data_IF_983919823379
#
_entry.id   IF_983919823379
#
_cell.length_a   1.000
_cell.length_b   1.000
_cell.length_c   1.000
_cell.angle_alpha   90.00
_cell.angle_beta   90.00
_cell.angle_gamma   90.00
#
_symmetry.space_group_name_H-M   'P 1'
#
loop_
_entity.id
_entity.type
_entity.pdbx_description
1 polymer ?
#
# COMPACT_ATOMS: atom_id res chain seq x y z
N UNK A 1 -24.91 5.79 13.22
CA UNK A 1 -25.56 4.87 12.23
C UNK A 1 -25.55 3.81 11.76
N UNK A 2 -24.21 3.18 11.31
CA UNK A 2 -24.04 1.84 11.07
C UNK A 2 -23.47 0.87 11.64
N UNK A 3 -23.38 1.13 13.20
CA UNK A 3 -23.40 0.20 14.06
C UNK A 3 -22.18 -0.20 14.78
N UNK A 4 -21.11 0.05 14.16
CA UNK A 4 -19.68 -0.02 15.05
C UNK A 4 -19.77 0.62 16.74
N UNK A 5 -19.66 -0.69 17.32
CA UNK A 5 -19.47 0.37 19.12
C UNK A 5 -18.63 1.39 19.05
N UNK A 6 -19.31 2.15 19.83
CA UNK A 6 -18.68 3.65 20.03
C UNK A 6 -17.19 3.19 20.89
N UNK A 7 -17.25 2.35 21.98
CA UNK A 7 -15.85 1.51 22.31
C UNK A 7 -14.93 1.49 21.55
N UNK A 8 -15.54 0.17 20.07
CA UNK A 8 -14.12 -0.03 19.48
C UNK A 8 -13.51 1.71 18.39
N UNK A 9 -14.69 2.49 18.04
CA UNK A 9 -13.91 3.38 18.01
C UNK A 9 -12.81 4.04 18.67
N UNK A 10 -13.05 4.08 19.91
CA UNK A 10 -12.34 5.14 20.92
C UNK A 10 -11.02 4.47 20.93
N UNK A 11 -11.34 3.05 20.92
CA UNK A 11 -9.78 2.39 20.75
C UNK A 11 -9.25 2.45 19.84
N UNK A 12 -9.40 3.03 18.40
CA UNK A 12 -9.11 2.81 17.27
C UNK A 12 -7.99 4.46 17.12
N UNK A 13 -8.97 5.41 17.60
CA UNK A 13 -8.27 6.81 17.91
C UNK A 13 -7.85 7.08 19.14
N UNK A 14 -7.61 6.09 20.14
CA UNK A 14 -6.68 6.17 21.71
C UNK A 14 -5.36 5.28 20.88
N UNK A 15 -5.20 4.28 20.10
CA UNK A 15 -4.12 3.85 19.66
C UNK A 15 -3.69 4.57 18.35
N UNK A 16 -4.10 5.45 17.16
CA UNK A 16 -3.40 6.33 16.65
C UNK A 16 -2.65 7.59 17.26
N UNK A 17 -3.51 7.75 18.21
CA UNK A 17 -2.96 9.35 18.76
C UNK A 17 -1.69 8.89 19.69
N UNK A 18 -1.58 7.97 20.22
CA UNK A 18 -0.85 7.36 21.55
C UNK A 18 0.60 7.38 20.20
N UNK A 19 0.65 6.40 19.24
CA UNK A 19 1.89 6.57 18.08
C UNK A 19 2.07 7.81 17.64
N UNK A 20 1.29 9.06 17.88
CA UNK A 20 1.68 10.36 17.16
C UNK A 20 2.66 11.23 18.59
N UNK A 21 4.04 12.03 17.59
CA UNK A 21 5.04 12.39 18.21
C UNK A 21 4.69 13.40 19.11
N UNK A 22 3.52 13.84 19.14
CA UNK A 22 2.68 15.00 19.59
C UNK A 22 1.85 14.62 20.49
N UNK A 23 1.51 13.01 20.73
CA UNK A 23 0.77 12.78 21.62
C UNK A 23 0.85 13.07 23.87
N UNK A 24 0.02 13.80 23.98
CA UNK A 24 -0.43 14.34 25.32
C UNK A 24 -1.76 13.54 25.57
N UNK A 25 -1.75 13.87 26.81
CA UNK A 25 -3.29 13.32 27.65
C UNK A 25 -4.46 14.42 27.54
N UNK A 26 -4.10 15.92 26.99
CA UNK A 26 -4.92 16.87 26.91
C UNK A 26 -5.67 16.57 25.20
N UNK A 27 -4.70 16.30 24.58
CA UNK A 27 -5.03 15.77 23.48
C UNK A 27 -5.97 14.64 22.90
N UNK A 28 -5.78 13.86 23.70
CA UNK A 28 -6.69 12.49 24.24
C UNK A 28 -7.73 12.84 24.49
N UNK A 29 -7.91 12.99 25.38
CA UNK A 29 -9.03 13.85 26.35
C UNK A 29 -10.32 15.00 25.03
N UNK A 30 -9.39 15.95 24.84
CA UNK A 30 -10.43 16.30 23.86
C UNK A 30 -10.57 15.80 22.80
N UNK A 31 -9.97 14.65 22.28
CA UNK A 31 -10.66 13.69 21.13
C UNK A 31 -11.40 12.92 21.43
N UNK A 32 -11.48 12.40 22.66
CA UNK A 32 -12.61 11.30 23.16
C UNK A 32 -14.13 12.28 23.72
N UNK A 33 -14.11 13.40 23.85
CA UNK A 33 -14.96 14.02 24.35
C UNK A 33 -15.69 14.52 23.08
N UNK A 34 -15.01 15.00 21.53
CA UNK A 34 -15.05 15.78 20.69
C UNK A 34 -15.90 14.04 19.95
N UNK A 35 -15.37 12.97 20.29
CA UNK A 35 -15.92 11.49 19.79
C UNK A 35 -17.59 11.30 20.21
N UNK A 36 -17.42 11.37 21.84
CA UNK A 36 -18.60 11.33 22.38
C UNK A 36 -19.77 12.08 22.37
N UNK A 37 -19.59 13.65 22.26
CA UNK A 37 -20.64 14.68 21.35
C UNK A 37 -21.22 14.30 20.51
N UNK A 38 -19.96 14.38 19.35
CA UNK A 38 -20.51 13.86 18.01
C UNK A 38 -21.41 12.35 17.66
N UNK A 39 -21.11 11.72 18.34
CA UNK A 39 -22.05 10.23 18.50
C UNK A 39 -23.18 10.62 19.47
N UNK A 40 -22.82 11.11 20.26
CA UNK A 40 -24.38 11.76 20.96
C UNK A 40 -25.23 12.51 19.95
N UNK A 41 -25.21 13.43 19.44
CA UNK A 41 -25.60 14.41 18.58
C UNK A 41 -26.03 13.40 17.37
N UNK A 42 -25.31 12.54 16.72
CA UNK A 42 -25.77 11.51 15.48
C UNK A 42 -26.91 11.04 16.03
N UNK A 43 -26.88 10.18 16.58
CA UNK A 43 -27.82 9.34 17.14
C UNK A 43 -29.27 9.91 17.85
N UNK A 44 -29.26 11.30 18.57
CA UNK A 44 -30.05 11.97 19.20
C UNK A 44 -30.82 12.84 17.71
N UNK A 45 -30.72 13.06 17.03
CA UNK A 45 -30.57 14.08 16.31
C UNK A 45 -30.91 14.00 14.33
N UNK A 46 -30.53 12.58 14.14
CA UNK A 46 -30.02 12.30 12.99
C UNK A 46 -30.67 10.90 12.62
N UNK A 47 -31.81 10.78 12.03
CA UNK A 47 -32.88 9.38 11.61
C UNK A 47 -31.37 8.66 10.43
N UNK A 48 -31.55 7.38 10.80
CA UNK A 48 -31.32 6.48 9.88
C UNK A 48 -32.32 5.97 8.76
N UNK A 49 -31.95 6.79 7.74
CA UNK A 49 -32.42 6.42 6.40
C UNK A 49 -32.61 5.04 5.50
N UNK A 50 -31.78 4.45 6.18
CA UNK A 50 -31.72 3.05 5.11
C UNK A 50 -31.37 1.91 6.41
N UNK A 51 -31.71 0.55 6.06
CA UNK A 51 -31.91 -0.58 6.78
C UNK A 51 -30.55 -1.27 6.79
N UNK A 52 -29.45 -0.58 6.69
CA UNK A 52 -28.03 -1.66 6.45
C UNK A 52 -27.42 -1.21 8.19
N UNK A 53 -26.99 -2.71 8.31
CA UNK A 53 -26.19 -2.72 9.65
C UNK A 53 -24.92 -3.53 9.60
N UNK A 54 -23.93 -3.14 9.93
CA UNK A 54 -22.54 -4.12 10.53
C UNK A 54 -23.19 -5.08 11.14
N UNK A 55 -23.09 -6.26 10.33
CA UNK A 55 -23.35 -7.94 11.31
C UNK A 55 -22.37 -8.04 12.42
N UNK A 56 -22.65 -8.72 13.65
CA UNK A 56 -21.15 -9.00 14.04
C UNK A 56 -20.14 -9.82 13.78
N UNK A 57 -19.31 -9.61 13.59
CA UNK A 57 -17.95 -10.08 13.28
C UNK A 57 -17.36 -11.23 13.46
N UNK A 58 -17.75 -12.30 13.49
CA UNK A 58 -16.76 -13.58 13.58
C UNK A 58 -15.45 -13.20 13.91
N UNK A 59 -14.76 -13.66 15.19
CA UNK A 59 -13.45 -13.42 15.65
C UNK A 59 -12.32 -14.31 14.87
N UNK A 60 -11.95 -14.05 13.28
CA UNK A 60 -10.73 -15.01 12.22
C UNK A 60 -9.99 -13.54 12.21
N UNK A 61 -8.37 -14.32 12.50
CA UNK A 61 -7.27 -13.59 11.84
C UNK A 61 -7.73 -12.95 10.87
N UNK A 62 -7.84 -11.33 10.54
CA UNK A 62 -7.82 -11.37 9.14
C UNK A 62 -6.78 -10.09 9.32
N UNK A 63 -6.19 -9.99 8.08
CA UNK A 63 -5.71 -8.38 7.98
C UNK A 63 -6.98 -7.45 6.55
N UNK A 64 -6.29 -6.56 7.13
CA UNK A 64 -6.82 -5.15 5.86
C UNK A 64 -5.49 -4.92 5.46
N UNK A 65 -5.34 -4.92 4.00
CA UNK A 65 -4.92 -3.99 3.26
C UNK A 65 -5.05 -3.85 2.28
N UNK A 66 -4.77 -2.47 1.59
CA UNK A 66 -4.85 -1.67 0.57
C UNK A 66 -4.07 -2.53 -0.82
N UNK A 67 -4.30 -2.25 -2.11
CA UNK A 67 -3.98 -2.90 -3.22
C UNK A 67 -2.44 -3.52 -2.99
N UNK A 68 -1.54 -2.15 -2.82
CA UNK A 68 -0.05 -2.00 -2.85
C UNK A 68 0.32 -2.85 -1.64
N UNK A 69 0.12 -2.42 -0.51
CA UNK A 69 0.62 -3.31 0.46
C UNK A 69 0.07 -4.69 0.38
N UNK A 70 -1.11 -5.51 -0.43
CA UNK A 70 -1.14 -6.56 -0.95
C UNK A 70 -0.07 -7.05 -2.01
N UNK A 71 0.43 -6.26 -3.11
CA UNK A 71 1.19 -6.73 -3.49
C UNK A 71 2.75 -6.94 -2.73
N UNK A 72 2.89 -6.28 -2.30
CA UNK A 72 4.15 -6.53 -0.88
C UNK A 72 4.32 -7.50 -0.10
N UNK A 73 2.78 -7.77 0.12
CA UNK A 73 3.04 -8.88 0.94
C UNK A 73 3.09 -10.42 0.30
N UNK A 74 2.40 -10.27 -1.31
CA UNK A 74 2.40 -11.31 -2.14
C UNK A 74 4.07 -11.49 -2.73
N UNK A 75 4.73 -9.99 -2.92
CA UNK A 75 6.23 -10.41 -3.35
C UNK A 75 6.84 -11.10 -2.23
N UNK A 76 6.80 -11.14 -1.00
CA UNK A 76 7.21 -11.51 0.05
C UNK A 76 7.65 -12.90 0.22
N UNK A 77 5.98 -13.15 0.19
CA UNK A 77 5.59 -14.45 0.57
C UNK A 77 5.79 -15.14 -1.28
N UNK A 78 6.20 -14.60 -2.28
CA UNK A 78 6.57 -15.62 -3.11
C UNK A 78 8.28 -15.64 -3.47
N UNK A 79 9.10 -14.92 -2.25
CA UNK A 79 10.69 -14.83 -1.93
C UNK A 79 10.76 -14.30 -3.18
N UNK A 80 10.63 -13.01 -3.31
CA UNK A 80 11.30 -12.14 -4.03
C UNK A 80 12.50 -11.53 -3.44
N UNK A 81 13.53 -11.78 -4.72
CA UNK A 81 14.56 -11.76 -3.67
C UNK A 81 15.38 -10.05 -4.12
N UNK A 82 14.92 -9.51 -5.19
CA UNK A 82 15.60 -7.99 -5.73
C UNK A 82 14.30 -7.22 -6.41
N UNK A 83 14.15 -6.32 -5.50
CA UNK A 83 13.33 -5.05 -6.16
C UNK A 83 14.00 -3.99 -6.68
N UNK A 84 13.91 -3.37 -7.90
CA UNK A 84 14.30 -1.96 -8.46
C UNK A 84 13.21 -1.43 -8.73
N UNK A 85 12.86 0.32 -8.61
CA UNK A 85 11.89 0.73 -8.55
C UNK A 85 12.67 2.79 -8.53
N UNK A 86 11.43 3.41 -9.75
CA UNK A 86 11.68 4.99 -9.71
C UNK A 86 10.53 4.90 -8.84
N UNK A 87 10.31 6.21 -8.17
CA UNK A 87 9.18 6.53 -7.52
C UNK A 87 8.25 7.50 -8.58
N UNK A 88 7.21 6.74 -8.37
CA UNK A 88 6.03 7.11 -9.24
C UNK A 88 4.58 6.49 -8.35
N UNK A 89 3.74 8.01 -8.26
CA UNK A 89 2.49 7.62 -8.09
C UNK A 89 1.37 7.25 -8.96
N UNK A 90 0.57 5.76 -8.55
CA UNK A 90 0.73 5.02 -7.08
C UNK A 90 1.37 4.35 -6.35
N UNK A 91 2.43 4.19 -7.28
CA UNK A 91 3.16 2.37 -7.10
C UNK A 91 4.18 2.90 -6.16
N UNK A 92 4.28 4.29 -5.68
CA UNK A 92 5.57 4.87 -4.66
C UNK A 92 5.51 3.91 -3.21
N UNK A 93 3.84 3.20 -2.97
CA UNK A 93 3.64 2.35 -1.71
C UNK A 93 4.47 1.27 -1.60
N UNK A 94 4.20 0.34 -2.77
CA UNK A 94 4.86 -0.73 -3.21
C UNK A 94 6.27 -0.64 -3.02
N UNK A 95 7.09 0.33 -3.58
CA UNK A 95 8.62 0.56 -3.38
C UNK A 95 8.84 1.31 -2.02
N UNK A 96 7.99 1.70 -0.92
CA UNK A 96 8.66 1.99 0.33
C UNK A 96 8.04 0.99 0.77
N UNK A 97 7.26 0.00 0.64
CA UNK A 97 6.78 -1.15 1.80
C UNK A 97 8.21 -2.53 1.25
N UNK A 98 8.41 -2.40 0.33
CA UNK A 98 9.53 -3.87 -0.39
C UNK A 98 10.71 -2.91 0.15
N UNK A 99 11.08 -1.24 0.09
CA UNK A 99 12.76 -1.16 0.90
C UNK A 99 12.64 -1.23 2.11
N UNK A 100 11.67 -1.42 2.90
CA UNK A 100 11.40 -1.64 4.30
C UNK A 100 11.69 -3.02 5.29
N UNK A 101 10.67 -3.98 3.70
CA UNK A 101 10.69 -5.60 4.45
C UNK A 101 11.65 -6.23 4.33
N UNK A 102 12.09 -6.09 2.45
CA UNK A 102 12.63 -6.94 1.29
C UNK A 102 14.06 -7.10 2.66
N UNK A 103 14.69 -6.21 2.85
CA UNK A 103 16.36 -6.55 3.43
C UNK A 103 15.76 -7.23 4.64
N UNK A 104 14.91 -7.39 5.40
CA UNK A 104 14.39 -8.02 6.47
C UNK A 104 14.70 -9.90 6.28
N UNK A 105 14.54 -9.73 4.93
CA UNK A 105 13.73 -11.33 4.58
C UNK A 105 15.43 -11.71 3.54
N UNK A 106 16.15 -10.85 3.76
CA UNK A 106 17.42 -11.07 2.79
C UNK A 106 17.34 -10.63 1.57
N UNK A 107 16.41 -10.30 0.46
CA UNK A 107 16.74 -9.88 -0.59
C UNK A 107 17.45 -8.19 -0.34
N UNK A 108 17.17 -7.69 -1.56
CA UNK A 108 17.55 -6.63 -1.88
C UNK A 108 16.97 -5.70 -2.76
N UNK A 109 17.47 -4.34 -2.52
CA UNK A 109 16.23 -3.39 -2.63
C UNK A 109 17.51 -2.35 -3.18
N UNK A 110 16.98 -1.59 -4.58
CA UNK A 110 17.21 -0.63 -5.20
C UNK A 110 16.57 0.56 -5.61
N UNK A 111 16.56 1.51 -5.07
CA UNK A 111 15.98 2.78 -5.91
C UNK A 111 17.11 3.10 -7.05
N UNK A 112 16.26 3.33 -8.18
CA UNK A 112 16.45 3.01 -9.84
C UNK A 112 16.80 4.87 -10.64
N UNK A 113 17.56 5.09 -11.00
CA UNK A 113 17.30 6.33 -11.44
C UNK A 113 16.32 7.44 -12.82
N UNK A 114 15.45 5.72 -13.13
CA UNK A 114 14.47 6.15 -13.88
C UNK A 114 13.78 4.61 -14.01
N UNK A 115 13.08 4.70 -14.81
CA UNK A 115 12.09 3.07 -14.90
C UNK A 115 12.56 2.05 -15.85
N UNK A 116 13.67 2.61 -16.82
CA UNK A 116 14.30 2.21 -17.68
C UNK A 116 15.64 1.32 -16.88
N UNK A 117 16.38 2.15 -16.22
CA UNK A 117 17.08 1.38 -15.11
C UNK A 117 16.71 0.31 -14.04
N UNK A 118 15.56 0.78 -13.88
CA UNK A 118 14.81 -0.34 -12.72
C UNK A 118 14.42 -1.66 -13.02
N UNK A 119 13.88 -1.68 -14.70
CA UNK A 119 13.84 -2.83 -15.34
C UNK A 119 15.16 -3.64 -15.36
N UNK A 120 15.89 -2.85 -16.20
CA UNK A 120 17.27 -3.14 -16.94
C UNK A 120 17.97 -3.99 -15.38
N UNK A 121 18.10 -3.69 -13.90
CA UNK A 121 18.42 -3.96 -13.13
C UNK A 121 17.84 -5.24 -12.54
N UNK A 122 16.29 -5.35 -12.78
CA UNK A 122 15.80 -6.28 -12.17
C UNK A 122 15.81 -7.58 -13.31
N UNK A 123 16.29 -7.30 -14.38
CA UNK A 123 16.56 -8.14 -15.65
C UNK A 123 17.79 -8.70 -15.37
N UNK A 124 18.94 -7.67 -14.90
CA UNK A 124 19.95 -8.43 -14.44
C UNK A 124 20.22 -9.38 -13.32
N UNK A 125 19.00 -9.17 -12.36
CA UNK A 125 19.08 -10.16 -11.26
C UNK A 125 19.04 -11.08 -11.55
N UNK A 126 17.54 -11.36 -12.62
CA UNK A 126 16.69 -12.71 -12.84
C UNK A 126 17.96 -13.40 -13.78
N UNK A 127 18.91 -12.44 -14.51
CA UNK A 127 19.85 -13.31 -15.48
C UNK A 127 20.83 -14.05 -14.62
N UNK A 128 21.10 -13.63 -12.74
CA UNK A 128 21.64 -13.70 -11.90
C UNK A 128 21.38 -15.31 -11.39
N UNK A 129 19.92 -15.46 -11.62
CA UNK A 129 19.08 -16.21 -11.15
C UNK A 129 18.15 -15.64 -9.85
N UNK A 130 18.41 -14.59 -9.72
CA UNK A 130 17.20 -13.95 -8.57
C UNK A 130 15.63 -13.72 -9.61
N UNK A 131 15.14 -14.04 -8.51
CA UNK A 131 13.36 -13.53 -8.85
C UNK A 131 13.27 -11.84 -8.55
N UNK A 132 13.44 -11.53 -9.56
CA UNK A 132 13.47 -9.99 -9.18
C UNK A 132 11.78 -9.10 -9.96
N UNK A 133 11.88 -8.00 -8.96
CA UNK A 133 10.26 -8.00 -9.58
C UNK A 133 10.66 -5.91 -9.52
N UNK A 134 9.71 -4.71 -10.48
CA UNK A 134 9.53 -3.54 -10.38
C UNK A 134 7.85 -3.38 -10.03
N UNK A 135 7.93 -2.04 -9.79
CA UNK A 135 6.51 -1.81 -9.69
C UNK A 135 6.77 0.01 -9.97
N UNK A 136 5.61 0.43 -10.88
CA UNK A 136 5.48 1.89 -11.89
C UNK A 136 3.63 1.74 -11.55
N UNK A 137 3.96 3.01 -13.10
CA UNK A 137 2.56 3.48 -13.53
C UNK A 137 2.64 3.45 -14.79
N UNK A 138 1.35 3.51 -15.72
CA UNK A 138 1.26 3.92 -17.21
C UNK A 138 2.43 4.68 -17.20
N UNK A 139 2.78 5.61 -17.21
CA UNK A 139 4.27 6.14 -17.90
C UNK A 139 5.14 5.60 -18.13
N UNK A 140 5.63 4.57 -16.62
CA UNK A 140 6.79 4.47 -16.89
C UNK A 140 6.76 3.08 -17.15
N UNK A 141 5.61 2.40 -17.93
CA UNK A 141 5.64 1.07 -17.99
C UNK A 141 5.67 1.39 -19.61
N UNK A 142 5.37 2.60 -20.56
CA UNK A 142 5.85 2.48 -21.85
C UNK A 142 7.11 3.00 -22.01
N UNK A 143 8.14 3.58 -21.18
CA UNK A 143 9.36 3.51 -21.36
C UNK A 143 10.25 2.25 -20.72
N UNK A 144 9.63 1.13 -20.24
CA UNK A 144 10.19 -0.45 -20.04
C UNK A 144 10.01 -1.21 -21.04
N UNK A 145 9.15 -0.73 -22.53
CA UNK A 145 8.88 -1.44 -23.67
C UNK A 145 10.12 -2.00 -24.13
N UNK A 146 10.88 -1.59 -24.68
CA UNK A 146 12.12 -2.34 -24.99
C UNK A 146 12.64 -3.53 -24.49
N UNK A 147 12.73 -3.61 -23.08
CA UNK A 147 13.30 -3.84 -21.98
C UNK A 147 12.19 -5.61 -21.72
N UNK A 148 11.07 -5.17 -22.19
CA UNK A 148 10.28 -6.12 -21.79
C UNK A 148 10.35 -6.92 -22.97
N UNK A 149 10.24 -6.55 -24.16
CA UNK A 149 11.07 -7.00 -25.64
C UNK A 149 12.21 -7.75 -25.53
N UNK A 150 13.37 -7.44 -24.56
CA UNK A 150 14.34 -7.74 -24.08
C UNK A 150 14.36 -9.49 -23.45
N UNK A 151 13.43 -8.84 -22.32
CA UNK A 151 13.50 -10.09 -21.35
C UNK A 151 12.52 -11.18 -22.12
N UNK A 152 11.78 -10.95 -22.77
CA UNK A 152 10.72 -11.74 -23.71
C UNK A 152 11.73 -12.78 -24.56
N UNK A 153 12.56 -12.06 -25.64
CA UNK A 153 13.52 -12.59 -26.02
C UNK A 153 14.95 -13.36 -25.62
N UNK A 154 14.95 -13.28 -24.30
CA UNK A 154 16.04 -13.66 -23.74
C UNK A 154 15.37 -15.18 -22.40
N UNK A 155 14.30 -14.89 -22.52
CA UNK A 155 13.64 -15.66 -21.73
C UNK A 155 13.98 -15.66 -19.88
N UNK A 156 14.10 -14.45 -19.56
CA UNK A 156 14.48 -13.72 -18.54
C UNK A 156 13.32 -13.47 -17.96
N UNK A 157 12.28 -14.06 -16.35
CA UNK A 157 11.33 -13.91 -15.97
C UNK A 157 11.58 -12.49 -15.38
N UNK A 158 10.78 -11.00 -15.14
CA UNK A 158 10.71 -10.23 -14.42
C UNK A 158 8.93 -10.30 -14.45
N UNK A 159 8.90 -9.74 -12.85
CA UNK A 159 7.49 -9.42 -12.32
C UNK A 159 7.57 -7.88 -11.94
N UNK A 160 6.67 -7.19 -13.42
CA UNK A 160 6.26 -5.52 -13.57
C UNK A 160 4.71 -5.44 -12.80
N UNK A 161 4.66 -4.48 -11.94
CA UNK A 161 3.34 -4.10 -11.45
C UNK A 161 2.83 -2.85 -12.02
N UNK A 162 2.08 -2.93 -12.60
CA UNK A 162 1.53 -1.24 -13.12
C UNK A 162 0.35 -0.83 -11.93
N UNK A 163 0.73 0.05 -11.37
CA UNK A 163 -0.18 0.50 -10.55
C UNK A 163 -0.85 1.73 -11.13
N UNK A 164 -1.99 1.37 -12.22
CA UNK A 164 -2.31 2.47 -12.88
C UNK A 164 -3.23 3.42 -11.97
N UNK A 165 -3.05 4.66 -12.70
CA UNK A 165 -3.68 6.02 -12.30
C UNK A 165 -4.75 6.78 -13.52
N UNK A 166 -5.78 7.23 -13.29
CA UNK A 166 -6.71 8.06 -14.06
C UNK A 166 -6.29 9.20 -15.15
N UNK A 167 -6.77 9.74 -15.75
CA UNK A 167 -6.18 10.70 -16.77
C UNK A 167 -5.28 10.32 -18.05
N UNK A 168 -5.36 11.05 -18.92
CA UNK A 168 -4.65 11.02 -20.44
C UNK A 168 -3.17 10.89 -20.18
N UNK A 169 -2.19 10.10 -21.01
CA UNK A 169 -0.92 10.38 -20.85
C UNK A 169 -0.32 9.92 -19.63
N UNK A 170 0.22 10.64 -19.30
CA UNK A 170 0.54 10.56 -17.54
C UNK A 170 -0.27 10.36 -16.53
N UNK A 171 -1.22 10.64 -17.06
CA UNK A 171 -2.24 10.54 -15.64
C UNK A 171 -2.20 11.62 -14.77
N UNK A 172 -3.58 11.58 -13.93
CA UNK A 172 -3.50 12.75 -12.78
C UNK A 172 -2.73 11.63 -11.14
N UNK A 173 -1.89 12.38 -10.88
CA UNK A 173 -1.31 11.76 -9.61
C UNK A 173 -2.30 12.24 -8.46
N UNK A 174 -3.02 11.26 -7.87
CA UNK A 174 -3.90 11.63 -6.64
C UNK A 174 -3.19 11.74 -5.26
#
# INVERSE_FOLDING_TARGET
LFGPPLEAISQVVESKLAKSRKANPLLMEKNQLALDVSYKYVKEHIAKLDSYQLGAVTKAERVILNGNQAAVAGALAAQCGFFAGYPITPASDIMEGLAKELPQVGGTFLQAEDEIAALAAVIGASFGGIRGMTATSGPGLSLMTELIGFASMSELPAVIVDAQRAGPSTGMPT
#
